data_IF_718958383792
#
_entry.id   IF_718958383792
#
_cell.length_a   1.000
_cell.length_b   1.000
_cell.length_c   1.000
_cell.angle_alpha   90.00
_cell.angle_beta   90.00
_cell.angle_gamma   90.00
#
_symmetry.space_group_name_H-M   'P 1'
#
loop_
_entity.id
_entity.type
_entity.pdbx_description
1 polymer ?
#
# COMPACT_ATOMS: atom_id res chain seq x y z
N UNK A 1 9.25 19.33 18.27
CA UNK A 1 8.66 18.46 17.11
C UNK A 1 9.48 17.70 16.31
N UNK A 2 8.91 16.20 16.51
CA UNK A 2 9.57 15.49 15.36
C UNK A 2 9.74 15.61 13.74
N UNK A 3 11.04 15.70 13.20
CA UNK A 3 11.36 16.16 12.05
C UNK A 3 10.11 14.96 11.06
N UNK A 4 9.30 15.92 10.24
CA UNK A 4 8.64 15.26 9.30
C UNK A 4 9.01 14.03 8.54
N UNK A 5 10.30 13.95 8.07
CA UNK A 5 11.27 13.03 7.37
C UNK A 5 11.14 11.71 8.31
N UNK A 6 11.28 11.52 9.75
CA UNK A 6 11.51 10.76 10.03
C UNK A 6 9.84 9.68 10.40
N UNK A 7 9.12 10.84 10.29
CA UNK A 7 7.24 10.39 10.56
C UNK A 7 6.76 9.44 9.68
N UNK A 8 7.17 10.44 8.17
CA UNK A 8 7.01 9.99 6.70
C UNK A 8 7.86 8.06 7.01
N UNK A 9 9.16 8.16 6.80
CA UNK A 9 9.52 7.31 6.76
C UNK A 9 9.08 6.12 7.71
N UNK A 10 8.96 6.12 9.04
CA UNK A 10 8.19 5.25 10.30
C UNK A 10 6.82 5.11 9.53
N UNK A 11 6.30 5.67 9.72
CA UNK A 11 4.65 5.84 8.61
C UNK A 11 4.25 4.85 7.57
N UNK A 12 5.57 5.08 6.34
CA UNK A 12 5.57 3.81 5.58
C UNK A 12 6.27 2.62 5.43
N UNK A 13 6.83 2.73 6.46
CA UNK A 13 7.40 1.13 6.56
C UNK A 13 6.64 0.89 7.60
N UNK A 14 5.88 1.22 8.53
CA UNK A 14 4.73 1.00 9.12
C UNK A 14 4.13 0.06 8.33
N UNK A 15 2.91 1.02 7.26
CA UNK A 15 2.08 0.76 6.42
C UNK A 15 2.47 -0.21 5.45
N UNK A 16 3.69 0.08 5.05
CA UNK A 16 4.10 -1.42 3.82
C UNK A 16 4.04 -2.55 4.37
N UNK A 17 4.76 -2.61 5.81
CA UNK A 17 5.07 -4.10 6.48
C UNK A 17 3.91 -4.50 6.63
N UNK A 18 2.28 -4.01 6.68
CA UNK A 18 0.82 -4.05 7.35
C UNK A 18 0.00 -4.47 5.56
N UNK A 19 0.75 -3.96 5.19
CA UNK A 19 -0.01 -4.10 4.28
C UNK A 19 0.63 -5.34 2.89
N UNK A 20 1.97 -5.63 3.07
CA UNK A 20 2.11 -6.97 2.73
C UNK A 20 2.07 -8.13 3.45
N UNK A 21 2.04 -7.95 4.99
CA UNK A 21 1.83 -9.30 5.89
C UNK A 21 0.38 -9.08 5.54
N UNK A 22 -0.34 -8.45 5.53
CA UNK A 22 -1.76 -8.74 5.06
C UNK A 22 -2.04 -9.72 3.83
N UNK A 23 -1.09 -9.25 2.26
CA UNK A 23 -1.33 -9.74 1.13
C UNK A 23 -0.77 -11.46 1.45
N UNK A 24 0.08 -11.66 2.36
CA UNK A 24 0.70 -12.74 2.83
C UNK A 24 -0.16 -13.41 2.88
N UNK A 25 -0.54 -13.16 4.58
CA UNK A 25 -1.70 -14.20 4.90
C UNK A 25 -2.94 -14.29 3.95
N UNK A 26 -3.18 -13.60 3.58
CA UNK A 26 -4.91 -13.35 2.82
C UNK A 26 -4.52 -14.36 1.26
N UNK A 27 -3.04 -14.16 0.80
CA UNK A 27 -2.71 -15.33 -0.40
C UNK A 27 -2.74 -16.17 0.18
N UNK A 28 -2.01 -16.93 1.33
CA UNK A 28 -2.20 -18.03 2.15
C UNK A 28 -3.31 -18.92 1.99
N UNK A 29 -4.30 -18.11 2.91
CA UNK A 29 -5.79 -18.32 3.52
C UNK A 29 -6.33 -18.73 2.53
N UNK A 30 -6.20 -17.97 1.05
CA UNK A 30 -7.16 -18.16 0.25
C UNK A 30 -6.61 -19.71 -1.37
N UNK A 31 -5.09 -19.87 -0.85
CA UNK A 31 -4.45 -20.43 -1.85
C UNK A 31 -3.92 -21.93 -1.26
N UNK A 32 -3.79 -21.60 0.27
CA UNK A 32 -2.51 -22.45 0.74
C UNK A 32 -1.23 -22.52 0.11
N UNK A 33 -0.51 -21.62 -0.77
CA UNK A 33 0.58 -21.57 -0.79
C UNK A 33 1.51 -20.68 -0.49
N UNK A 34 2.64 -21.03 -0.63
CA UNK A 34 3.82 -20.68 -0.22
C UNK A 34 3.72 -18.65 -0.48
N UNK A 35 3.05 -17.82 0.46
CA UNK A 35 3.21 -16.38 0.65
C UNK A 35 4.19 -15.66 -0.27
N UNK A 36 5.57 -15.86 -0.35
CA UNK A 36 6.34 -15.35 -1.22
C UNK A 36 6.00 -15.39 -2.53
N UNK A 37 5.22 -15.84 -3.09
CA UNK A 37 4.71 -15.75 -4.89
C UNK A 37 4.12 -14.41 -4.52
N UNK A 38 3.56 -13.68 -3.83
CA UNK A 38 2.99 -12.27 -3.64
C UNK A 38 4.39 -11.56 -4.12
N UNK A 39 5.53 -11.41 -3.83
CA UNK A 39 6.38 -11.14 -4.10
C UNK A 39 6.95 -11.04 -5.35
N UNK A 40 7.05 -12.57 -6.22
CA UNK A 40 7.43 -12.62 -7.57
C UNK A 40 6.31 -12.11 -8.25
N UNK A 41 4.84 -12.28 -7.86
CA UNK A 41 3.87 -11.47 -8.52
C UNK A 41 4.10 -9.85 -8.65
N UNK A 42 4.57 -9.13 -7.55
CA UNK A 42 4.68 -7.68 -7.27
C UNK A 42 5.79 -7.36 -8.22
N UNK A 43 7.25 -8.45 -8.51
CA UNK A 43 7.83 -8.43 -9.19
C UNK A 43 7.95 -8.50 -10.98
N UNK A 44 6.80 -9.08 -11.04
CA UNK A 44 6.36 -9.50 -12.13
C UNK A 44 5.65 -8.07 -12.62
N UNK A 45 5.67 -7.13 -12.27
CA UNK A 45 4.66 -5.63 -12.36
C UNK A 45 6.07 -5.19 -13.14
N UNK A 46 7.34 -5.43 -12.81
CA UNK A 46 8.21 -4.99 -13.94
C UNK A 46 9.36 -5.67 -15.01
N UNK A 47 9.60 -6.74 -14.49
CA UNK A 47 10.44 -8.44 -14.94
C UNK A 47 9.31 -9.31 -16.07
N UNK A 48 8.02 -8.78 -15.81
CA UNK A 48 6.89 -9.87 -16.40
C UNK A 48 7.21 -10.93 -16.34
N UNK A 49 7.66 -11.88 -17.41
CA UNK A 49 7.26 -13.61 -16.81
C UNK A 49 8.57 -13.93 -16.35
N UNK A 50 9.23 -13.10 -16.49
CA UNK A 50 10.50 -13.69 -15.71
C UNK A 50 11.12 -13.38 -14.35
N UNK A 51 10.17 -12.85 -13.83
CA UNK A 51 10.06 -12.84 -12.31
C UNK A 51 9.59 -14.12 -11.55
N UNK A 52 9.43 -15.34 -11.95
CA UNK A 52 8.65 -16.39 -11.84
C UNK A 52 9.98 -17.41 -12.41
N UNK A 53 11.10 -16.96 -12.95
CA UNK A 53 11.95 -17.91 -13.79
C UNK A 53 12.91 -18.13 -11.99
N UNK A 54 13.48 -16.87 -11.82
CA UNK A 54 14.11 -16.54 -10.30
C UNK A 54 13.63 -16.36 -9.15
N UNK A 55 13.76 -17.18 -8.43
CA UNK A 55 13.33 -16.72 -6.73
C UNK A 55 13.74 -16.07 -6.23
N UNK A 56 15.45 -16.20 -5.57
CA UNK A 56 15.74 -15.16 -4.48
C UNK A 56 15.79 -13.82 -4.92
N UNK A 57 16.23 -13.40 -6.12
CA UNK A 57 16.50 -11.61 -6.79
C UNK A 57 14.52 -11.41 -6.85
N UNK A 58 13.94 -12.08 -7.30
CA UNK A 58 12.81 -11.94 -7.26
C UNK A 58 11.65 -11.50 -6.28
N UNK A 59 11.59 -11.70 -5.33
CA UNK A 59 11.59 -12.20 -4.06
C UNK A 59 12.24 -10.50 -3.36
N UNK A 60 13.69 -10.39 -3.31
CA UNK A 60 13.84 -8.94 -3.34
C UNK A 60 13.89 -7.83 -3.88
N UNK A 61 13.57 -7.70 -5.04
CA UNK A 61 13.14 -6.88 -6.08
C UNK A 61 11.69 -7.03 -6.43
N UNK A 62 10.74 -7.92 -5.63
CA UNK A 62 8.91 -7.42 -5.02
C UNK A 62 8.96 -6.48 -4.04
N UNK A 63 9.77 -6.75 -2.67
CA UNK A 63 10.19 -6.39 -1.48
C UNK A 63 10.23 -5.23 -1.50
N UNK A 64 11.30 -4.87 -2.70
CA UNK A 64 11.64 -3.51 -2.75
C UNK A 64 10.95 -2.26 -3.87
N UNK A 65 9.96 -2.69 -4.57
CA UNK A 65 9.13 -2.18 -5.74
C UNK A 65 7.82 -1.81 -4.71
N UNK A 66 7.59 -2.96 -4.03
CA UNK A 66 6.46 -2.63 -2.54
C UNK A 66 6.55 -1.64 -1.71
N UNK A 67 7.94 -1.22 -1.29
CA UNK A 67 8.27 -0.34 -0.42
C UNK A 67 8.46 0.47 -0.93
N UNK A 68 8.72 0.62 -1.92
CA UNK A 68 9.12 2.25 -2.80
C UNK A 68 7.70 2.33 -3.00
N UNK A 69 6.64 1.87 -3.77
CA UNK A 69 5.40 2.41 -3.79
C UNK A 69 4.53 2.59 -2.32
N UNK A 70 4.75 2.22 -1.28
CA UNK A 70 3.98 2.28 -0.23
C UNK A 70 4.48 3.74 0.34
N UNK A 71 5.95 4.13 0.08
CA UNK A 71 6.29 5.28 0.86
C UNK A 71 6.17 6.47 -0.10
N UNK A 72 6.34 6.19 -1.61
CA UNK A 72 5.54 7.15 -2.57
C UNK A 72 4.30 7.37 -1.91
N UNK A 73 3.39 6.84 -2.01
CA UNK A 73 2.36 6.82 -1.41
C UNK A 73 1.99 7.76 0.12
N UNK A 74 2.79 7.37 0.76
CA UNK A 74 3.22 8.00 2.34
C UNK A 74 3.38 9.74 2.57
N UNK A 75 4.35 9.52 1.14
CA UNK A 75 5.19 10.85 0.91
C UNK A 75 4.12 11.29 0.76
N UNK A 76 3.24 11.44 -0.68
CA UNK A 76 1.92 12.03 -1.05
C UNK A 76 0.99 11.89 0.09
N UNK A 77 0.62 11.41 1.11
CA UNK A 77 -0.63 11.87 1.63
C UNK A 77 0.02 12.67 2.49
N UNK A 78 0.97 12.72 3.44
CA UNK A 78 1.67 13.62 4.31
C UNK A 78 1.96 15.42 3.28
N UNK A 79 1.90 15.31 2.31
CA UNK A 79 2.46 16.72 1.49
C UNK A 79 0.76 16.94 1.35
N UNK A 80 -0.39 16.50 0.54
CA UNK A 80 -1.79 16.53 0.85
C UNK A 80 -2.58 16.65 1.86
N UNK A 81 -2.53 16.27 3.10
CA UNK A 81 -2.68 16.25 4.38
C UNK A 81 -3.36 17.61 5.05
N UNK A 82 -1.59 18.51 4.98
CA UNK A 82 -2.22 20.01 5.43
C UNK A 82 -3.32 20.57 4.51
N UNK A 83 -3.23 20.50 3.37
CA UNK A 83 -3.61 21.41 2.04
C UNK A 83 -5.63 21.11 2.40
N UNK A 84 -5.90 19.72 2.14
CA UNK A 84 -7.40 19.05 2.60
C UNK A 84 -8.10 19.37 3.78
N UNK A 85 -8.63 20.27 3.77
CA UNK A 85 -9.53 20.66 5.55
C UNK A 85 -10.07 19.36 5.94
N UNK A 86 -10.67 18.68 4.34
CA UNK A 86 -11.84 17.36 4.73
C UNK A 86 -10.73 16.27 5.50
N UNK A 87 -9.05 16.23 5.18
CA UNK A 87 -8.59 14.90 5.73
C UNK A 87 -8.04 14.89 7.15
N UNK A 88 -8.23 16.27 7.52
CA UNK A 88 -8.21 17.03 8.89
C UNK A 88 -9.65 16.29 9.92
N UNK A 89 -10.55 16.80 9.39
CA UNK A 89 -11.99 16.50 10.55
C UNK A 89 -11.81 15.12 11.09
N UNK A 90 -11.81 14.52 10.48
CA UNK A 90 -12.12 12.68 10.80
C UNK A 90 -10.89 11.62 10.24
N UNK A 91 -10.26 11.01 11.10
CA UNK A 91 -9.13 10.28 10.68
C UNK A 91 -9.61 9.00 10.17
N UNK A 92 -11.12 8.43 10.38
CA UNK A 92 -11.60 7.17 9.94
C UNK A 92 -12.24 7.62 8.56
N UNK A 93 -12.81 8.63 8.19
CA UNK A 93 -13.10 8.97 7.12
C UNK A 93 -11.94 9.33 5.90
N UNK A 94 -10.84 9.45 6.42
CA UNK A 94 -9.93 10.12 5.58
C UNK A 94 -9.17 8.59 5.37
N UNK A 95 -9.04 7.81 6.60
CA UNK A 95 -8.25 6.66 6.62
C UNK A 95 -9.08 5.68 5.11
N UNK A 96 -10.77 5.51 4.86
CA UNK A 96 -11.58 5.15 3.80
C UNK A 96 -11.40 5.79 2.64
N UNK A 97 -11.47 7.65 2.54
CA UNK A 97 -11.33 8.41 1.18
C UNK A 97 -9.65 7.41 0.54
N UNK A 98 -8.90 8.05 1.41
CA UNK A 98 -7.17 7.51 1.34
C UNK A 98 -6.91 5.98 0.77
N UNK A 99 -7.32 5.10 1.25
CA UNK A 99 -7.30 3.97 1.19
C UNK A 99 -8.24 3.63 -0.04
N UNK A 100 -9.55 3.61 -0.28
CA UNK A 100 -9.88 3.88 -1.73
C UNK A 100 -9.28 4.40 -3.00
N UNK A 101 -8.43 5.69 -2.43
CA UNK A 101 -7.93 6.74 -3.73
C UNK A 101 -6.65 5.33 -4.26
N UNK A 102 -6.03 5.16 -2.97
CA UNK A 102 -4.55 3.89 -3.42
C UNK A 102 -4.91 2.94 -4.24
N UNK A 103 -6.27 2.46 -3.87
CA UNK A 103 -7.12 1.25 -4.62
C UNK A 103 -7.24 1.86 -6.00
N UNK A 104 -7.70 2.90 -5.99
CA UNK A 104 -8.09 3.04 -7.78
C UNK A 104 -6.63 3.55 -8.25
N UNK A 105 -5.64 4.13 -7.53
CA UNK A 105 -4.55 4.41 -8.40
C UNK A 105 -3.55 3.20 -8.86
N UNK A 106 -3.80 2.04 -8.36
CA UNK A 106 -3.05 1.01 -8.16
C UNK A 106 -3.74 0.08 -9.26
N UNK A 107 -4.97 -0.08 -8.71
CA UNK A 107 -5.52 -1.03 -10.28
C UNK A 107 -6.43 -0.66 -11.58
N UNK A 108 -6.31 0.89 -11.37
CA UNK A 108 -6.85 1.52 -12.65
C UNK A 108 -5.55 2.32 -13.39
N UNK A 109 -4.31 2.50 -12.36
CA UNK A 109 -3.22 3.42 -13.59
C UNK A 109 -2.03 2.18 -13.21
N UNK A 110 -1.60 2.03 -12.00
CA UNK A 110 -0.21 1.09 -11.86
C UNK A 110 -0.16 0.02 -12.39
N UNK A 111 -1.32 -0.73 -11.80
CA UNK A 111 -1.43 -2.21 -12.66
C UNK A 111 -1.55 -2.33 -14.11
N UNK A 112 -2.61 -2.04 -14.59
CA UNK A 112 -2.88 -1.72 -16.38
C UNK A 112 -1.37 -1.33 -16.89
N UNK A 113 -0.41 -0.49 -16.30
CA UNK A 113 0.71 0.69 -16.60
C UNK A 113 2.15 -0.72 -16.80
N UNK A 114 1.90 -1.61 -15.50
CA UNK A 114 2.44 -2.51 -15.19
C UNK A 114 2.44 -3.97 -16.25
N UNK A 115 3.66 -4.59 -16.43
CA UNK A 115 3.41 -5.95 -17.15
C UNK A 115 2.30 -7.09 -16.76
N UNK A 116 2.00 -6.72 -15.68
CA UNK A 116 1.10 -7.48 -14.90
C UNK A 116 -0.33 -7.51 -16.18
N UNK A 117 -0.93 -6.07 -16.35
CA UNK A 117 -1.97 -6.19 -17.75
C UNK A 117 -2.88 -6.87 -17.14
N UNK A 118 -3.49 -6.67 -15.74
CA UNK A 118 -4.65 -7.57 -15.76
C UNK A 118 -5.63 -6.62 -14.33
N UNK A 119 -6.71 -6.44 -14.52
CA UNK A 119 -7.41 -5.82 -13.27
C UNK A 119 -8.07 -7.27 -12.95
N UNK A 120 -8.46 -6.93 -11.35
CA UNK A 120 -9.00 -8.14 -10.61
C UNK A 120 -10.64 -7.92 -10.93
N UNK A 121 -11.33 -8.83 -11.87
CA UNK A 121 -12.35 -8.80 -11.97
C UNK A 121 -13.33 -9.61 -11.46
N UNK A 122 -12.91 -10.09 -10.58
CA UNK A 122 -13.91 -10.81 -8.94
C UNK A 122 -14.82 -9.52 -8.35
N UNK A 123 -16.13 -9.30 -7.88
CA UNK A 123 -16.18 -8.18 -6.85
C UNK A 123 -15.60 -8.45 -5.59
N UNK A 124 -15.72 -9.73 -5.05
CA UNK A 124 -14.92 -10.55 -3.56
C UNK A 124 -13.96 -10.25 -3.48
N UNK A 125 -12.46 -10.19 -4.73
CA UNK A 125 -11.79 -9.88 -4.38
C UNK A 125 -11.14 -7.86 -4.63
N UNK A 126 -12.01 -7.86 -5.24
CA UNK A 126 -11.82 -5.89 -4.92
C UNK A 126 -12.62 -5.25 -4.12
N UNK A 127 -13.31 -6.13 -2.93
CA UNK A 127 -13.86 -5.87 -1.96
C UNK A 127 -12.55 -5.57 -0.65
N UNK A 128 -12.21 -7.17 -1.11
CA UNK A 128 -10.98 -7.50 0.12
C UNK A 128 -9.71 -6.42 -0.14
N UNK A 129 -9.17 -6.44 -1.38
CA UNK A 129 -7.77 -5.47 -1.58
C UNK A 129 -8.17 -4.12 -1.46
N UNK A 130 -9.17 -3.35 -1.40
CA UNK A 130 -9.77 -2.17 -0.93
C UNK A 130 -10.01 -1.83 0.51
N UNK A 131 -10.79 -3.06 1.17
CA UNK A 131 -10.45 -2.78 2.86
C UNK A 131 -8.93 -3.39 3.13
N UNK A 132 -8.06 -4.25 2.72
CA UNK A 132 -6.41 -4.13 2.75
C UNK A 132 -6.22 -2.91 3.40
N UNK A 133 -6.46 -2.03 1.87
CA UNK A 133 -5.64 -0.95 1.41
C UNK A 133 -6.37 0.68 2.98
N UNK A 134 -7.82 0.68 2.71
CA UNK A 134 -7.82 1.07 4.33
C UNK A 134 -7.51 0.79 5.51
N UNK A 135 -7.09 -0.51 5.46
CA UNK A 135 -6.72 -0.97 6.84
C UNK A 135 -5.12 -0.94 7.10
N UNK A 136 -4.40 -1.43 6.13
CA UNK A 136 -2.97 -0.95 6.21
C UNK A 136 -2.75 -0.33 5.83
N UNK A 137 -2.90 0.53 4.86
CA UNK A 137 -2.37 2.15 4.43
C UNK A 137 -3.07 3.12 4.97
N UNK A 138 -4.45 3.19 4.78
CA UNK A 138 -5.70 4.55 4.97
C UNK A 138 -5.07 5.09 6.49
N UNK A 139 -5.43 3.99 7.18
CA UNK A 139 -5.97 4.47 8.97
C UNK A 139 -4.41 4.14 9.68
N UNK A 140 -3.60 4.07 9.54
CA UNK A 140 -2.15 3.79 10.19
C UNK A 140 -1.74 5.45 9.76
N UNK A 141 -1.52 5.72 8.28
CA UNK A 141 -1.05 6.73 7.45
C UNK A 141 -2.12 8.17 8.28
N UNK A 142 -3.27 8.03 8.03
CA UNK A 142 -4.25 8.98 9.06
C UNK A 142 -4.19 9.19 10.56
N UNK A 143 -3.65 8.21 11.24
CA UNK A 143 -3.72 8.34 12.49
C UNK A 143 -2.32 9.14 12.87
N UNK A 144 -0.86 8.57 11.69
CA UNK A 144 0.10 9.03 12.33
C UNK A 144 -0.15 10.78 11.81
N UNK A 145 -0.48 11.55 10.59
CA UNK A 145 -0.73 12.51 9.90
C UNK A 145 -1.36 13.42 10.70
N UNK A 146 -2.61 12.44 11.28
CA UNK A 146 -3.06 13.19 12.37
C UNK A 146 -2.27 13.32 13.82
N UNK A 147 -1.50 12.54 14.56
CA UNK A 147 -0.52 12.72 15.35
C UNK A 147 0.41 13.79 15.17
N UNK A 148 0.59 14.23 13.95
CA UNK A 148 1.82 15.13 13.47
C UNK A 148 1.26 16.55 13.34
N UNK A 149 0.56 16.87 12.90
CA UNK A 149 -0.22 17.74 12.53
C UNK A 149 -0.99 18.53 13.13
N UNK A 150 -1.66 17.33 14.55
CA UNK A 150 -2.56 18.34 15.62
C UNK A 150 -1.68 19.08 16.35
N UNK A 151 -2.16 20.19 16.81
CA UNK A 151 -1.39 21.09 17.90
C UNK A 151 -1.42 20.11 19.06
N UNK A 152 -0.45 19.80 19.68
CA UNK A 152 0.12 19.16 21.43
C UNK A 152 -0.60 20.61 22.41
N UNK A 153 -2.00 20.09 22.67
CA UNK A 153 -2.74 21.16 23.36
C UNK A 153 -1.38 20.16 25.17
#
# INVERSE_FOLDING_TARGET
MKPLTRTIIKAGILAGTLDISAAFLHFYIVTGRNPLFVLQYIASGLAGKSAFESQAPMYLLGLLLHYCIAILFTLFFFFIYPKVGLLHKNKWITAVLYGSFVWCVMNLVIVPLSQIGTFPSKPSSIATSLLILILCIGLPLSVAANRYYKPQK
#
